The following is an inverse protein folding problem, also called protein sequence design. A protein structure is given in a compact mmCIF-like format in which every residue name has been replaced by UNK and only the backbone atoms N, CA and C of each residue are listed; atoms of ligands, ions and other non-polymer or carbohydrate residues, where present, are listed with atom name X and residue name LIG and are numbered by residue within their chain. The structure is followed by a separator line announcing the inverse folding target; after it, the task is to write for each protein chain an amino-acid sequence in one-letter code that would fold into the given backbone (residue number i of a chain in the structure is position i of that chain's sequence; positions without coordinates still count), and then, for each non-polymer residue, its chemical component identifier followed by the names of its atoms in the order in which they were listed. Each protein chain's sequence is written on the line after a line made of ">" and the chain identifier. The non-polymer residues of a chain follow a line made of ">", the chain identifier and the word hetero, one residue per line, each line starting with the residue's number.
data_IF_505214398157
#
_entry.id   IF_505214398157
#
_cell.length_a   1.000
_cell.length_b   1.000
_cell.length_c   1.000
_cell.angle_alpha   90.00
_cell.angle_beta   90.00
_cell.angle_gamma   90.00
#
_symmetry.space_group_name_H-M   'P 1'
#
loop_
_entity.id
_entity.type
_entity.pdbx_description
1 polymer ?
2 polymer ?
3 polymer ?
4 non-polymer ?
5 water ?
#
loop_
_entity_poly.entity_id
_entity_poly.type
_entity_poly.pdbx_seq_one_letter_code
_entity_poly.pdbx_strand_id
3 'polyribonucleotide' 'GGCUCCUUGGCA' ?
#
# COMPACT_ATOMS: atom_id res chain seq x y z
N UNK A 1 -16.00 -15.16 11.68
CA UNK A 1 -16.38 -16.17 10.70
C UNK A 1 -15.96 -15.79 9.28
N UNK A 2 -14.72 -16.10 8.91
CA UNK A 2 -13.72 -16.67 9.80
C UNK A 2 -12.41 -15.94 9.53
N UNK A 3 -12.39 -14.64 9.86
CA UNK A 3 -11.34 -13.75 9.39
C UNK A 3 -9.97 -14.00 10.02
N UNK A 4 -9.95 -14.52 11.23
CA UNK A 4 -8.68 -14.79 11.90
C UNK A 4 -7.85 -15.81 11.13
N UNK A 5 -8.49 -16.56 10.23
CA UNK A 5 -7.83 -17.63 9.49
C UNK A 5 -6.89 -17.12 8.40
N UNK A 6 -7.13 -15.91 7.93
CA UNK A 6 -6.25 -15.30 6.93
C UNK A 6 -4.83 -15.15 7.47
N UNK A 7 -4.71 -14.54 8.65
CA UNK A 7 -3.43 -14.36 9.30
C UNK A 7 -2.80 -15.70 9.66
N UNK A 8 -3.64 -16.67 10.02
CA UNK A 8 -3.18 -18.00 10.39
C UNK A 8 -2.57 -18.72 9.20
N UNK A 9 -3.15 -18.49 8.03
CA UNK A 9 -2.62 -19.10 6.82
C UNK A 9 -1.27 -18.48 6.50
N UNK A 10 -1.14 -17.18 6.70
CA UNK A 10 0.15 -16.52 6.51
C UNK A 10 1.17 -17.11 7.47
N UNK A 11 0.80 -17.27 8.73
CA UNK A 11 1.70 -17.87 9.72
C UNK A 11 2.15 -19.25 9.26
N UNK A 12 1.20 -20.10 8.90
CA UNK A 12 1.48 -21.48 8.53
C UNK A 12 2.38 -21.56 7.29
N UNK A 13 2.11 -20.73 6.29
CA UNK A 13 2.95 -20.71 5.09
C UNK A 13 4.38 -20.36 5.44
N UNK A 14 4.56 -19.33 6.27
CA UNK A 14 5.89 -18.90 6.72
C UNK A 14 6.65 -20.07 7.35
N UNK A 15 5.95 -20.88 8.15
CA UNK A 15 6.59 -22.00 8.82
C UNK A 15 7.01 -23.08 7.83
N UNK A 16 6.09 -23.47 6.94
CA UNK A 16 6.39 -24.51 5.95
C UNK A 16 7.52 -24.06 5.04
N UNK A 17 7.47 -22.80 4.63
CA UNK A 17 8.51 -22.20 3.82
C UNK A 17 9.87 -22.35 4.50
N UNK A 18 9.98 -21.95 5.76
CA UNK A 18 11.29 -22.05 6.43
C UNK A 18 11.66 -23.48 6.86
N UNK A 19 10.67 -24.35 6.97
CA UNK A 19 10.93 -25.78 7.22
C UNK A 19 11.59 -26.38 5.98
N UNK A 20 11.06 -26.02 4.82
CA UNK A 20 11.59 -26.48 3.55
C UNK A 20 13.04 -26.01 3.33
N UNK A 21 13.32 -24.78 3.73
CA UNK A 21 14.64 -24.18 3.53
C UNK A 21 15.68 -24.59 4.57
N UNK A 22 15.22 -25.00 5.75
CA UNK A 22 16.11 -25.29 6.85
C UNK A 22 16.16 -26.77 7.25
N UNK A 23 15.04 -27.47 7.06
CA UNK A 23 14.96 -28.86 7.42
C UNK A 23 15.19 -29.12 8.89
N UNK A 24 14.70 -28.21 9.73
CA UNK A 24 14.78 -28.38 11.18
C UNK A 24 13.41 -28.73 11.72
N UNK A 25 13.33 -29.01 13.02
CA UNK A 25 12.08 -29.38 13.66
C UNK A 25 10.99 -28.33 13.48
N UNK A 26 9.87 -28.73 12.85
CA UNK A 26 8.76 -27.81 12.57
C UNK A 26 8.21 -27.14 13.83
N UNK A 27 8.13 -27.91 14.92
CA UNK A 27 7.66 -27.38 16.19
C UNK A 27 8.45 -26.15 16.62
N UNK A 28 9.77 -26.25 16.55
CA UNK A 28 10.63 -25.13 16.94
C UNK A 28 10.53 -23.97 15.95
N UNK A 29 10.39 -24.29 14.66
CA UNK A 29 10.29 -23.26 13.64
C UNK A 29 8.97 -22.49 13.81
N UNK A 30 7.91 -23.22 14.14
CA UNK A 30 6.62 -22.60 14.43
C UNK A 30 6.75 -21.59 15.56
N UNK A 31 7.49 -21.95 16.61
CA UNK A 31 7.71 -21.06 17.74
C UNK A 31 8.45 -19.78 17.32
N UNK A 32 9.39 -19.92 16.40
CA UNK A 32 10.11 -18.76 15.87
C UNK A 32 9.18 -17.77 15.19
N UNK A 33 8.31 -18.28 14.32
CA UNK A 33 7.43 -17.42 13.52
C UNK A 33 6.41 -16.73 14.42
N UNK A 34 5.90 -17.47 15.40
CA UNK A 34 4.92 -16.92 16.35
C UNK A 34 5.50 -15.71 17.09
N UNK A 35 6.73 -15.89 17.57
CA UNK A 35 7.44 -14.84 18.30
C UNK A 35 7.72 -13.63 17.42
N UNK A 36 8.22 -13.88 16.22
CA UNK A 36 8.55 -12.81 15.28
C UNK A 36 7.32 -11.97 14.90
N UNK A 37 6.19 -12.63 14.68
CA UNK A 37 4.96 -11.93 14.31
C UNK A 37 4.23 -11.36 15.53
N UNK A 38 4.65 -11.79 16.71
CA UNK A 38 4.00 -11.39 17.97
C UNK A 38 2.51 -11.73 17.95
N UNK A 39 2.20 -12.99 17.68
CA UNK A 39 0.82 -13.46 17.68
C UNK A 39 0.31 -13.61 19.11
N UNK A 40 -0.79 -12.92 19.42
CA UNK A 40 -1.35 -12.97 20.76
C UNK A 40 -2.72 -13.63 20.80
N UNK A 41 -3.56 -13.31 19.82
CA UNK A 41 -4.89 -13.90 19.75
C UNK A 41 -4.84 -15.42 19.82
N UNK A 42 -5.74 -16.00 20.60
CA UNK A 42 -5.75 -17.44 20.85
C UNK A 42 -6.13 -18.26 19.61
N UNK A 43 -7.20 -17.87 18.94
CA UNK A 43 -7.66 -18.60 17.76
C UNK A 43 -6.72 -18.45 16.57
N UNK A 44 -5.98 -17.34 16.51
CA UNK A 44 -5.00 -17.16 15.44
C UNK A 44 -3.83 -18.11 15.65
N UNK A 45 -3.41 -18.24 16.90
CA UNK A 45 -2.32 -19.12 17.28
C UNK A 45 -2.72 -20.56 16.99
N UNK A 46 -3.88 -20.95 17.51
CA UNK A 46 -4.31 -22.35 17.46
C UNK A 46 -4.65 -22.86 16.06
N UNK A 47 -5.23 -22.01 15.21
CA UNK A 47 -5.52 -22.46 13.86
C UNK A 47 -4.24 -22.58 13.02
N UNK A 48 -3.30 -21.67 13.22
CA UNK A 48 -2.00 -21.75 12.55
C UNK A 48 -1.31 -23.05 12.95
N UNK A 49 -1.32 -23.34 14.25
CA UNK A 49 -0.68 -24.55 14.76
C UNK A 49 -1.30 -25.81 14.16
N UNK A 50 -2.63 -25.85 14.09
CA UNK A 50 -3.31 -26.98 13.45
C UNK A 50 -2.96 -27.13 11.98
N UNK A 51 -2.90 -26.02 11.26
CA UNK A 51 -2.54 -26.01 9.85
C UNK A 51 -1.17 -26.68 9.63
N UNK A 52 -0.17 -26.23 10.38
CA UNK A 52 1.18 -26.76 10.25
C UNK A 52 1.26 -28.23 10.68
N UNK A 53 0.74 -28.53 11.86
CA UNK A 53 0.75 -29.90 12.36
C UNK A 53 0.10 -30.86 11.35
N UNK A 54 -0.90 -30.37 10.63
CA UNK A 54 -1.57 -31.18 9.61
C UNK A 54 -0.67 -31.38 8.39
N UNK A 55 -0.11 -30.28 7.89
CA UNK A 55 0.77 -30.34 6.73
C UNK A 55 1.98 -31.25 6.98
N UNK A 56 2.53 -31.18 8.19
CA UNK A 56 3.70 -31.97 8.54
C UNK A 56 3.36 -33.46 8.67
N UNK A 57 2.33 -33.77 9.46
CA UNK A 57 1.93 -35.15 9.67
C UNK A 57 1.73 -35.89 8.35
N UNK A 58 1.08 -35.24 7.40
CA UNK A 58 0.68 -35.89 6.15
C UNK A 58 1.54 -35.46 4.96
N UNK A 59 2.76 -35.02 5.23
CA UNK A 59 3.63 -34.44 4.19
C UNK A 59 3.84 -35.34 2.97
N UNK A 60 4.04 -36.64 3.21
CA UNK A 60 4.32 -37.57 2.11
C UNK A 60 3.15 -37.72 1.15
N UNK A 61 1.97 -37.99 1.69
CA UNK A 61 0.79 -38.12 0.84
C UNK A 61 0.46 -36.79 0.15
N UNK A 62 0.63 -35.69 0.87
CA UNK A 62 0.41 -34.37 0.30
C UNK A 62 1.27 -34.14 -0.94
N UNK A 63 2.56 -34.45 -0.82
CA UNK A 63 3.50 -34.31 -1.94
C UNK A 63 3.13 -35.23 -3.10
N UNK A 64 2.80 -36.48 -2.76
CA UNK A 64 2.39 -37.44 -3.77
C UNK A 64 1.19 -36.94 -4.58
N UNK A 65 0.21 -36.36 -3.90
CA UNK A 65 -0.95 -35.79 -4.57
C UNK A 65 -0.55 -34.67 -5.54
N UNK A 66 0.22 -33.72 -5.05
CA UNK A 66 0.68 -32.60 -5.86
C UNK A 66 1.44 -33.06 -7.12
N UNK A 67 2.28 -34.08 -6.94
CA UNK A 67 3.11 -34.56 -8.04
C UNK A 67 2.30 -35.20 -9.17
N UNK A 68 1.07 -35.60 -8.87
CA UNK A 68 0.21 -36.22 -9.88
C UNK A 68 -0.32 -35.20 -10.88
N UNK A 69 -0.26 -33.93 -10.53
CA UNK A 69 -0.75 -32.86 -11.40
C UNK A 69 0.38 -31.97 -11.92
N UNK A 70 1.59 -32.53 -11.97
CA UNK A 70 2.75 -31.84 -12.52
C UNK A 70 3.27 -32.55 -13.76
N UNK A 74 8.22 -33.41 -11.21
CA UNK A 74 8.63 -33.64 -9.83
C UNK A 74 8.51 -32.37 -8.99
N UNK A 75 8.15 -32.54 -7.71
CA UNK A 75 7.80 -31.40 -6.87
C UNK A 75 8.99 -30.50 -6.52
N UNK A 76 10.20 -31.05 -6.52
CA UNK A 76 11.38 -30.22 -6.21
C UNK A 76 11.74 -29.27 -7.35
N UNK A 77 11.06 -29.40 -8.48
CA UNK A 77 11.20 -28.46 -9.60
C UNK A 77 10.57 -27.11 -9.27
N UNK A 78 9.53 -27.13 -8.44
CA UNK A 78 8.79 -25.93 -8.11
C UNK A 78 9.64 -24.97 -7.29
N UNK A 79 9.26 -23.69 -7.29
CA UNK A 79 9.90 -22.72 -6.42
C UNK A 79 9.49 -22.97 -4.98
N UNK A 80 10.22 -22.38 -4.03
CA UNK A 80 9.90 -22.54 -2.61
C UNK A 80 8.53 -21.93 -2.23
N UNK A 81 8.20 -20.78 -2.79
CA UNK A 81 6.89 -20.16 -2.50
C UNK A 81 5.76 -21.02 -3.05
N UNK A 82 5.90 -21.44 -4.31
CA UNK A 82 4.86 -22.22 -4.98
C UNK A 82 4.60 -23.56 -4.28
N UNK A 83 5.67 -24.30 -4.02
CA UNK A 83 5.57 -25.65 -3.44
C UNK A 83 4.94 -25.63 -2.04
N UNK A 84 5.32 -24.68 -1.20
CA UNK A 84 4.79 -24.66 0.16
C UNK A 84 3.39 -24.05 0.26
N UNK A 85 3.04 -23.23 -0.73
CA UNK A 85 1.67 -22.72 -0.81
C UNK A 85 0.78 -23.89 -1.18
N UNK A 86 1.22 -24.67 -2.17
CA UNK A 86 0.47 -25.84 -2.59
C UNK A 86 0.29 -26.83 -1.44
N UNK A 87 1.36 -27.04 -0.67
CA UNK A 87 1.29 -27.91 0.50
C UNK A 87 0.25 -27.43 1.52
N UNK A 88 0.27 -26.13 1.81
CA UNK A 88 -0.68 -25.56 2.76
C UNK A 88 -2.11 -25.73 2.25
N UNK A 89 -2.31 -25.43 0.97
CA UNK A 89 -3.63 -25.57 0.37
C UNK A 89 -4.19 -26.97 0.46
N UNK A 90 -3.41 -27.96 0.03
CA UNK A 90 -3.85 -29.35 0.05
C UNK A 90 -4.14 -29.78 1.49
N UNK A 91 -3.33 -29.31 2.43
CA UNK A 91 -3.54 -29.63 3.82
C UNK A 91 -4.93 -29.17 4.30
N UNK A 92 -5.27 -27.92 4.01
CA UNK A 92 -6.52 -27.35 4.53
C UNK A 92 -7.76 -27.81 3.77
N UNK A 93 -7.66 -27.87 2.44
CA UNK A 93 -8.80 -28.24 1.60
C UNK A 93 -9.19 -29.70 1.76
N UNK A 94 -8.19 -30.56 1.84
CA UNK A 94 -8.41 -32.01 1.75
C UNK A 94 -8.25 -32.72 3.09
N UNK A 95 -7.13 -32.51 3.76
CA UNK A 95 -6.88 -33.19 5.04
C UNK A 95 -7.61 -32.53 6.21
N UNK A 96 -8.08 -31.31 6.02
CA UNK A 96 -8.91 -30.64 7.02
C UNK A 96 -10.34 -30.46 6.51
N UNK A 97 -10.55 -30.77 5.24
CA UNK A 97 -11.88 -30.76 4.65
C UNK A 97 -12.58 -29.42 4.87
N UNK A 98 -11.92 -28.35 4.45
CA UNK A 98 -12.43 -27.00 4.63
C UNK A 98 -13.82 -26.85 4.06
N UNK A 99 -14.71 -26.22 4.83
CA UNK A 99 -16.06 -25.97 4.38
C UNK A 99 -16.17 -24.57 3.79
N UNK A 100 -15.00 -23.93 3.64
CA UNK A 100 -14.92 -22.64 2.99
C UNK A 100 -13.81 -22.68 1.94
N UNK A 101 -13.93 -23.60 0.95
CA UNK A 101 -12.88 -23.81 -0.04
C UNK A 101 -12.59 -22.57 -0.90
N UNK A 102 -13.63 -21.78 -1.17
CA UNK A 102 -13.45 -20.54 -1.92
C UNK A 102 -12.49 -19.60 -1.21
N UNK A 103 -12.63 -19.52 0.11
CA UNK A 103 -11.75 -18.68 0.92
C UNK A 103 -10.27 -19.10 0.88
N UNK A 104 -10.01 -20.39 1.03
CA UNK A 104 -8.62 -20.85 1.04
C UNK A 104 -7.95 -20.62 -0.32
N UNK A 105 -8.68 -20.85 -1.40
CA UNK A 105 -8.18 -20.56 -2.73
C UNK A 105 -7.74 -19.10 -2.82
N UNK A 106 -8.63 -18.20 -2.40
CA UNK A 106 -8.32 -16.76 -2.42
C UNK A 106 -7.11 -16.44 -1.55
N UNK A 107 -7.12 -16.89 -0.30
CA UNK A 107 -6.04 -16.59 0.62
C UNK A 107 -4.71 -17.21 0.17
N UNK A 108 -4.74 -18.45 -0.30
CA UNK A 108 -3.51 -19.13 -0.71
C UNK A 108 -2.90 -18.44 -1.93
N UNK A 109 -3.74 -18.12 -2.91
CA UNK A 109 -3.26 -17.46 -4.12
C UNK A 109 -2.72 -16.07 -3.84
N UNK A 110 -3.37 -15.34 -2.93
CA UNK A 110 -2.86 -14.03 -2.49
C UNK A 110 -1.48 -14.13 -1.83
N UNK A 111 -1.29 -15.17 -1.04
CA UNK A 111 -0.01 -15.43 -0.39
C UNK A 111 1.10 -15.49 -1.43
N UNK A 112 0.85 -16.26 -2.49
CA UNK A 112 1.81 -16.42 -3.57
C UNK A 112 2.07 -15.11 -4.31
N UNK A 113 1.01 -14.36 -4.62
CA UNK A 113 1.15 -13.07 -5.27
C UNK A 113 1.96 -12.10 -4.41
N UNK A 114 1.80 -12.21 -3.09
CA UNK A 114 2.43 -11.30 -2.16
C UNK A 114 3.94 -11.50 -2.06
N UNK A 115 4.38 -12.76 -2.01
CA UNK A 115 5.80 -13.07 -1.82
C UNK A 115 6.51 -13.50 -3.11
N UNK A 116 5.74 -13.75 -4.16
CA UNK A 116 6.28 -13.96 -5.50
C UNK A 116 5.54 -13.05 -6.49
N UNK A 117 5.07 -13.60 -7.60
CA UNK A 117 4.40 -12.76 -8.60
C UNK A 117 3.14 -13.37 -9.21
N UNK A 118 2.48 -12.59 -10.07
CA UNK A 118 1.24 -13.00 -10.73
C UNK A 118 1.37 -14.36 -11.42
N UNK A 119 2.45 -14.54 -12.17
CA UNK A 119 2.69 -15.81 -12.85
C UNK A 119 2.67 -16.97 -11.86
N UNK A 120 3.44 -16.85 -10.78
CA UNK A 120 3.46 -17.88 -9.76
C UNK A 120 2.05 -18.11 -9.24
N UNK A 121 1.32 -17.03 -9.00
CA UNK A 121 -0.04 -17.11 -8.49
C UNK A 121 -0.97 -17.91 -9.39
N UNK A 122 -0.86 -17.70 -10.70
CA UNK A 122 -1.68 -18.41 -11.67
C UNK A 122 -1.31 -19.88 -11.79
N UNK A 123 -0.03 -20.18 -11.67
CA UNK A 123 0.43 -21.57 -11.71
C UNK A 123 -0.10 -22.32 -10.52
N UNK A 124 -0.02 -21.70 -9.34
CA UNK A 124 -0.51 -22.33 -8.12
C UNK A 124 -2.02 -22.53 -8.15
N UNK A 125 -2.75 -21.50 -8.58
CA UNK A 125 -4.19 -21.59 -8.67
C UNK A 125 -4.63 -22.73 -9.60
N UNK A 126 -3.97 -22.81 -10.76
CA UNK A 126 -4.29 -23.82 -11.76
C UNK A 126 -3.99 -25.24 -11.29
N UNK A 127 -2.88 -25.42 -10.59
CA UNK A 127 -2.52 -26.74 -10.07
C UNK A 127 -3.43 -27.12 -8.90
N UNK A 128 -3.71 -26.16 -8.04
CA UNK A 128 -4.53 -26.41 -6.85
C UNK A 128 -5.97 -26.72 -7.24
N UNK A 129 -6.39 -26.20 -8.40
CA UNK A 129 -7.74 -26.45 -8.88
C UNK A 129 -7.88 -27.88 -9.38
N UNK A 130 -6.94 -28.31 -10.22
CA UNK A 130 -6.94 -29.68 -10.72
C UNK A 130 -6.99 -30.66 -9.56
N UNK A 131 -6.21 -30.38 -8.53
CA UNK A 131 -6.17 -31.24 -7.35
C UNK A 131 -7.54 -31.37 -6.69
N UNK A 132 -8.16 -30.23 -6.37
CA UNK A 132 -9.43 -30.24 -5.66
C UNK A 132 -10.51 -30.87 -6.53
N UNK A 133 -10.50 -30.53 -7.81
CA UNK A 133 -11.43 -31.10 -8.76
C UNK A 133 -11.44 -32.62 -8.66
N UNK A 134 -10.25 -33.22 -8.68
CA UNK A 134 -10.12 -34.66 -8.54
C UNK A 134 -10.74 -35.14 -7.24
N UNK A 135 -10.46 -34.41 -6.15
CA UNK A 135 -11.04 -34.72 -4.84
C UNK A 135 -12.57 -34.72 -4.91
N UNK B 1 -10.21 3.61 16.22
CA UNK B 1 -9.78 2.55 15.32
C UNK B 1 -9.90 2.97 13.87
N UNK B 2 -9.63 2.03 12.95
CA UNK B 2 -9.83 2.24 11.52
C UNK B 2 -8.75 3.10 10.87
N UNK B 3 -7.50 2.77 11.16
CA UNK B 3 -6.35 3.59 10.72
C UNK B 3 -6.24 3.78 9.20
N UNK B 4 -6.50 2.72 8.43
CA UNK B 4 -6.39 2.78 6.98
C UNK B 4 -7.27 3.89 6.37
N UNK B 5 -8.22 4.38 7.16
CA UNK B 5 -9.16 5.40 6.69
C UNK B 5 -8.55 6.79 6.71
N UNK B 6 -7.52 6.97 7.52
CA UNK B 6 -6.80 8.26 7.52
C UNK B 6 -6.18 8.52 6.15
N UNK B 7 -5.45 7.53 5.64
CA UNK B 7 -4.85 7.63 4.32
C UNK B 7 -5.91 7.81 3.24
N UNK B 8 -7.03 7.08 3.36
CA UNK B 8 -8.12 7.21 2.39
C UNK B 8 -8.67 8.64 2.33
N UNK B 9 -8.78 9.28 3.49
CA UNK B 9 -9.25 10.67 3.55
C UNK B 9 -8.28 11.62 2.85
N UNK B 10 -6.98 11.40 3.03
CA UNK B 10 -5.99 12.17 2.30
C UNK B 10 -6.20 11.99 0.79
N UNK B 11 -6.36 10.74 0.36
CA UNK B 11 -6.58 10.42 -1.04
C UNK B 11 -7.81 11.14 -1.62
N UNK B 12 -8.92 11.06 -0.90
CA UNK B 12 -10.17 11.67 -1.36
C UNK B 12 -10.07 13.21 -1.42
N UNK B 13 -9.44 13.80 -0.41
CA UNK B 13 -9.17 15.24 -0.41
C UNK B 13 -8.37 15.68 -1.64
N UNK B 14 -7.29 14.96 -1.93
CA UNK B 14 -6.47 15.25 -3.09
C UNK B 14 -7.28 15.22 -4.39
N UNK B 15 -8.19 14.25 -4.51
CA UNK B 15 -9.02 14.14 -5.69
C UNK B 15 -9.99 15.32 -5.82
N UNK B 16 -10.69 15.63 -4.74
CA UNK B 16 -11.61 16.76 -4.75
C UNK B 16 -10.87 18.06 -5.08
N UNK B 17 -9.68 18.23 -4.50
CA UNK B 17 -8.89 19.42 -4.75
C UNK B 17 -8.62 19.63 -6.24
N UNK B 18 -8.11 18.61 -6.92
CA UNK B 18 -7.82 18.75 -8.34
C UNK B 18 -9.07 18.74 -9.22
N UNK B 19 -10.15 18.12 -8.72
CA UNK B 19 -11.44 18.19 -9.41
C UNK B 19 -11.96 19.63 -9.43
N UNK B 20 -11.80 20.30 -8.29
CA UNK B 20 -12.23 21.69 -8.13
C UNK B 20 -11.45 22.62 -9.06
N UNK B 21 -10.19 22.29 -9.31
CA UNK B 21 -9.35 23.10 -10.18
C UNK B 21 -9.50 22.72 -11.66
N UNK B 22 -9.66 21.42 -11.92
CA UNK B 22 -9.62 20.92 -13.29
C UNK B 22 -11.00 20.72 -13.94
N UNK B 23 -12.00 20.37 -13.15
CA UNK B 23 -13.34 20.16 -13.66
C UNK B 23 -13.47 18.98 -14.62
N UNK B 24 -12.51 18.06 -14.56
CA UNK B 24 -12.56 16.88 -15.42
C UNK B 24 -13.22 15.69 -14.71
N UNK B 25 -13.37 14.57 -15.41
CA UNK B 25 -14.03 13.39 -14.86
C UNK B 25 -13.42 12.91 -13.54
N UNK B 26 -14.21 13.00 -12.45
CA UNK B 26 -13.75 12.63 -11.10
C UNK B 26 -13.11 11.25 -11.06
N UNK B 27 -13.63 10.31 -11.84
CA UNK B 27 -13.11 8.96 -11.89
C UNK B 27 -11.70 8.88 -12.43
N UNK B 28 -11.42 9.59 -13.52
CA UNK B 28 -10.07 9.63 -14.09
C UNK B 28 -9.10 10.29 -13.12
N UNK B 29 -9.58 11.34 -12.44
CA UNK B 29 -8.74 12.03 -11.46
C UNK B 29 -8.41 11.12 -10.28
N UNK B 30 -9.37 10.32 -9.84
CA UNK B 30 -9.14 9.35 -8.77
C UNK B 30 -8.00 8.42 -9.15
N UNK B 31 -8.01 7.94 -10.39
CA UNK B 31 -6.96 7.06 -10.89
C UNK B 31 -5.59 7.71 -10.91
N UNK B 32 -5.54 9.00 -11.21
CA UNK B 32 -4.29 9.75 -11.18
C UNK B 32 -3.66 9.73 -9.79
N UNK B 33 -4.46 10.02 -8.78
CA UNK B 33 -3.97 10.13 -7.40
C UNK B 33 -3.53 8.78 -6.84
N UNK B 34 -4.31 7.74 -7.12
CA UNK B 34 -3.97 6.40 -6.69
C UNK B 34 -2.60 6.02 -7.24
N UNK B 35 -2.39 6.34 -8.52
CA UNK B 35 -1.12 6.04 -9.19
C UNK B 35 0.05 6.82 -8.59
N UNK B 36 -0.15 8.10 -8.33
CA UNK B 36 0.91 8.94 -7.78
C UNK B 36 1.31 8.49 -6.38
N UNK B 37 0.32 8.15 -5.56
CA UNK B 37 0.58 7.74 -4.18
C UNK B 37 1.02 6.27 -4.10
N UNK B 38 0.92 5.57 -5.23
CA UNK B 38 1.23 4.15 -5.29
C UNK B 38 0.46 3.31 -4.27
N UNK B 39 -0.85 3.54 -4.20
CA UNK B 39 -1.71 2.80 -3.29
C UNK B 39 -2.06 1.42 -3.83
N UNK B 40 -1.97 0.41 -2.95
CA UNK B 40 -2.30 -0.95 -3.33
C UNK B 40 -3.29 -1.57 -2.33
N UNK B 41 -3.27 -1.08 -1.10
CA UNK B 41 -4.15 -1.63 -0.07
C UNK B 41 -5.60 -1.56 -0.50
N UNK B 42 -6.27 -2.72 -0.47
CA UNK B 42 -7.64 -2.86 -0.92
C UNK B 42 -8.62 -2.04 -0.10
N UNK B 43 -8.49 -2.09 1.22
CA UNK B 43 -9.38 -1.34 2.11
C UNK B 43 -9.22 0.18 1.95
N UNK B 44 -7.97 0.65 1.85
CA UNK B 44 -7.71 2.08 1.68
C UNK B 44 -8.17 2.58 0.31
N UNK B 45 -7.97 1.74 -0.70
CA UNK B 45 -8.43 2.06 -2.06
C UNK B 45 -9.96 2.19 -2.11
N UNK B 46 -10.65 1.18 -1.59
CA UNK B 46 -12.11 1.14 -1.63
C UNK B 46 -12.77 2.24 -0.80
N UNK B 47 -12.21 2.55 0.35
CA UNK B 47 -12.82 3.58 1.18
C UNK B 47 -12.65 4.96 0.56
N UNK B 48 -11.50 5.19 -0.08
CA UNK B 48 -11.25 6.45 -0.77
C UNK B 48 -12.22 6.61 -1.93
N UNK B 49 -12.43 5.53 -2.68
CA UNK B 49 -13.36 5.57 -3.80
C UNK B 49 -14.76 5.93 -3.31
N UNK B 50 -15.16 5.31 -2.20
CA UNK B 50 -16.46 5.55 -1.58
C UNK B 50 -16.63 7.02 -1.16
N UNK B 51 -15.60 7.58 -0.52
CA UNK B 51 -15.61 8.98 -0.11
C UNK B 51 -15.75 9.94 -1.29
N UNK B 52 -15.05 9.66 -2.39
CA UNK B 52 -15.08 10.52 -3.56
C UNK B 52 -16.44 10.45 -4.25
N UNK B 53 -16.92 9.23 -4.47
CA UNK B 53 -18.18 9.00 -5.18
C UNK B 53 -19.36 9.64 -4.44
N UNK B 54 -19.33 9.57 -3.11
CA UNK B 54 -20.35 10.16 -2.27
C UNK B 54 -20.33 11.69 -2.37
N UNK B 55 -19.15 12.29 -2.26
CA UNK B 55 -19.01 13.74 -2.32
C UNK B 55 -19.43 14.29 -3.69
N UNK B 56 -18.98 13.64 -4.76
CA UNK B 56 -19.38 14.02 -6.11
C UNK B 56 -20.89 13.96 -6.27
N UNK B 57 -21.48 12.83 -5.92
CA UNK B 57 -22.92 12.61 -6.12
C UNK B 57 -23.77 13.66 -5.40
N UNK B 58 -23.36 14.06 -4.20
CA UNK B 58 -24.15 14.96 -3.37
C UNK B 58 -23.58 16.37 -3.32
N UNK B 59 -22.75 16.73 -4.30
CA UNK B 59 -21.97 17.96 -4.23
C UNK B 59 -22.83 19.23 -4.09
N UNK B 60 -23.98 19.25 -4.76
CA UNK B 60 -24.88 20.40 -4.71
C UNK B 60 -25.41 20.60 -3.30
N UNK B 61 -25.98 19.55 -2.72
CA UNK B 61 -26.54 19.64 -1.38
C UNK B 61 -25.45 19.89 -0.34
N UNK B 62 -24.26 19.36 -0.59
CA UNK B 62 -23.13 19.56 0.31
C UNK B 62 -22.72 21.04 0.35
N UNK B 63 -22.55 21.65 -0.81
CA UNK B 63 -22.19 23.05 -0.87
C UNK B 63 -23.26 23.90 -0.22
N UNK B 64 -24.51 23.59 -0.52
CA UNK B 64 -25.64 24.32 0.06
C UNK B 64 -25.61 24.27 1.58
N UNK B 65 -25.33 23.08 2.11
CA UNK B 65 -25.27 22.89 3.55
C UNK B 65 -24.16 23.74 4.16
N UNK B 66 -23.03 23.82 3.46
CA UNK B 66 -21.88 24.56 3.94
C UNK B 66 -22.14 26.07 3.96
N UNK B 67 -22.65 26.60 2.85
CA UNK B 67 -22.94 28.02 2.75
C UNK B 67 -23.99 28.44 3.78
N UNK B 68 -24.81 27.49 4.22
CA UNK B 68 -25.81 27.78 5.24
C UNK B 68 -25.12 28.12 6.56
N UNK B 69 -23.80 28.00 6.60
CA UNK B 69 -23.06 28.20 7.83
C UNK B 69 -21.81 29.07 7.67
N UNK B 70 -21.74 29.82 6.58
CA UNK B 70 -20.58 30.68 6.33
C UNK B 70 -20.85 32.15 6.63
N UNK B 71 -21.92 32.41 7.37
CA UNK B 71 -22.26 33.77 7.78
C UNK B 71 -22.42 34.70 6.58
N UNK B 72 -23.28 34.31 5.65
CA UNK B 72 -23.57 35.11 4.47
C UNK B 72 -22.59 34.89 3.34
N UNK B 73 -21.48 34.23 3.63
CA UNK B 73 -20.39 34.04 2.67
C UNK B 73 -20.67 33.02 1.57
N UNK B 74 -19.99 33.22 0.45
CA UNK B 74 -20.01 32.29 -0.67
C UNK B 74 -18.88 31.27 -0.52
N UNK B 75 -19.17 30.00 -0.79
CA UNK B 75 -18.17 28.97 -0.65
C UNK B 75 -17.00 29.24 -1.60
N UNK B 76 -17.29 29.94 -2.70
CA UNK B 76 -16.29 30.23 -3.72
C UNK B 76 -15.14 31.08 -3.19
N UNK B 77 -15.34 31.71 -2.04
CA UNK B 77 -14.36 32.66 -1.50
C UNK B 77 -13.40 32.07 -0.47
N UNK B 78 -13.67 30.85 -0.02
CA UNK B 78 -12.73 30.15 0.84
C UNK B 78 -11.51 29.72 0.02
N UNK B 79 -10.42 29.38 0.68
CA UNK B 79 -9.29 28.76 0.00
C UNK B 79 -9.67 27.39 -0.53
N UNK B 80 -8.87 26.84 -1.43
CA UNK B 80 -9.17 25.54 -2.02
C UNK B 80 -9.09 24.39 -1.01
N UNK B 81 -8.14 24.50 -0.09
CA UNK B 81 -7.97 23.47 0.93
C UNK B 81 -9.18 23.46 1.88
N UNK B 82 -9.52 24.62 2.42
CA UNK B 82 -10.65 24.75 3.34
C UNK B 82 -11.96 24.24 2.72
N UNK B 83 -12.25 24.70 1.51
CA UNK B 83 -13.50 24.34 0.83
C UNK B 83 -13.63 22.84 0.59
N UNK B 84 -12.55 22.22 0.11
CA UNK B 84 -12.61 20.81 -0.23
C UNK B 84 -12.48 19.86 0.96
N UNK B 85 -11.80 20.33 2.01
CA UNK B 85 -11.78 19.59 3.27
C UNK B 85 -13.17 19.60 3.89
N UNK B 86 -13.83 20.76 3.83
CA UNK B 86 -15.20 20.89 4.32
C UNK B 86 -16.16 20.01 3.52
N UNK B 87 -15.97 19.96 2.20
CA UNK B 87 -16.81 19.11 1.35
C UNK B 87 -16.66 17.64 1.75
N UNK B 88 -15.42 17.20 1.94
CA UNK B 88 -15.13 15.82 2.33
C UNK B 88 -15.73 15.49 3.70
N UNK B 89 -15.60 16.42 4.64
CA UNK B 89 -16.11 16.24 5.98
C UNK B 89 -17.62 16.07 6.03
N UNK B 90 -18.32 16.89 5.26
CA UNK B 90 -19.78 16.84 5.20
C UNK B 90 -20.21 15.53 4.56
N UNK B 91 -19.49 15.13 3.51
CA UNK B 91 -19.80 13.89 2.81
C UNK B 91 -19.80 12.71 3.78
N UNK B 92 -18.77 12.65 4.63
CA UNK B 92 -18.57 11.51 5.51
C UNK B 92 -19.48 11.56 6.72
N UNK B 93 -19.50 12.72 7.39
CA UNK B 93 -20.30 12.90 8.60
C UNK B 93 -21.80 12.74 8.36
N UNK B 94 -22.29 13.37 7.30
CA UNK B 94 -23.74 13.44 7.07
C UNK B 94 -24.23 12.41 6.05
N UNK B 95 -23.56 12.31 4.91
CA UNK B 95 -24.05 11.42 3.85
C UNK B 95 -23.60 9.97 4.00
N UNK B 96 -22.53 9.73 4.74
CA UNK B 96 -22.16 8.37 5.12
C UNK B 96 -22.50 8.12 6.59
N UNK B 97 -23.09 9.12 7.23
CA UNK B 97 -23.52 9.00 8.63
C UNK B 97 -22.49 8.31 9.51
N UNK B 98 -21.26 8.81 9.47
CA UNK B 98 -20.13 8.19 10.17
C UNK B 98 -20.44 7.89 11.63
N UNK B 99 -20.07 6.68 12.07
CA UNK B 99 -20.19 6.30 13.46
C UNK B 99 -18.92 6.61 14.26
N UNK B 100 -17.90 7.12 13.58
CA UNK B 100 -16.65 7.53 14.23
C UNK B 100 -16.39 9.01 13.98
N UNK B 101 -17.34 9.87 14.34
CA UNK B 101 -17.23 11.28 13.93
C UNK B 101 -16.05 12.01 14.57
N UNK B 102 -15.61 11.54 15.74
CA UNK B 102 -14.43 12.11 16.39
C UNK B 102 -13.21 11.99 15.51
N UNK B 103 -12.99 10.80 14.97
CA UNK B 103 -11.89 10.53 14.04
C UNK B 103 -11.99 11.39 12.78
N UNK B 104 -13.20 11.53 12.25
CA UNK B 104 -13.42 12.34 11.06
C UNK B 104 -12.97 13.78 11.26
N UNK B 105 -13.47 14.41 12.33
CA UNK B 105 -13.05 15.77 12.67
C UNK B 105 -11.53 15.89 12.75
N UNK B 106 -10.91 14.99 13.52
CA UNK B 106 -9.46 15.02 13.74
C UNK B 106 -8.66 14.85 12.45
N UNK B 107 -9.03 13.88 11.64
CA UNK B 107 -8.33 13.64 10.37
C UNK B 107 -8.52 14.80 9.37
N UNK B 108 -9.73 15.33 9.29
CA UNK B 108 -10.00 16.45 8.39
C UNK B 108 -9.28 17.74 8.82
N UNK B 109 -9.29 18.02 10.12
CA UNK B 109 -8.60 19.20 10.63
C UNK B 109 -7.09 19.06 10.49
N UNK B 110 -6.58 17.86 10.69
CA UNK B 110 -5.15 17.60 10.48
C UNK B 110 -4.73 17.81 9.03
N UNK B 111 -5.58 17.40 8.09
CA UNK B 111 -5.31 17.62 6.66
C UNK B 111 -5.21 19.11 6.33
N UNK B 112 -6.09 19.90 6.93
CA UNK B 112 -6.12 21.33 6.69
C UNK B 112 -4.87 21.98 7.29
N UNK B 113 -4.51 21.53 8.49
CA UNK B 113 -3.30 22.00 9.15
C UNK B 113 -2.05 21.65 8.35
N UNK B 114 -2.07 20.49 7.71
CA UNK B 114 -0.91 20.01 6.93
C UNK B 114 -0.71 20.82 5.64
N UNK B 115 -1.79 21.03 4.89
CA UNK B 115 -1.70 21.67 3.59
C UNK B 115 -1.93 23.18 3.64
N UNK B 116 -2.49 23.67 4.74
CA UNK B 116 -2.67 25.10 4.94
C UNK B 116 -1.99 25.52 6.24
N UNK B 117 -2.76 26.04 7.20
CA UNK B 117 -2.19 26.47 8.47
C UNK B 117 -3.14 26.26 9.66
N UNK B 118 -2.71 26.72 10.83
CA UNK B 118 -3.48 26.57 12.06
C UNK B 118 -4.80 27.33 11.99
N UNK B 119 -4.74 28.58 11.56
CA UNK B 119 -5.94 29.40 11.44
C UNK B 119 -6.96 28.75 10.52
N UNK B 120 -6.50 28.28 9.37
CA UNK B 120 -7.37 27.61 8.41
C UNK B 120 -7.99 26.38 9.07
N UNK B 121 -7.24 25.75 9.96
CA UNK B 121 -7.69 24.57 10.68
C UNK B 121 -8.76 24.86 11.71
N UNK B 122 -8.58 25.96 12.46
CA UNK B 122 -9.58 26.35 13.47
C UNK B 122 -10.88 26.76 12.79
N UNK B 123 -10.76 27.49 11.67
CA UNK B 123 -11.91 27.88 10.89
C UNK B 123 -12.72 26.65 10.48
N UNK B 124 -12.05 25.68 9.88
CA UNK B 124 -12.71 24.47 9.37
C UNK B 124 -13.35 23.69 10.52
N UNK B 125 -12.62 23.51 11.60
CA UNK B 125 -13.17 22.84 12.77
C UNK B 125 -14.43 23.54 13.26
N UNK B 126 -14.38 24.87 13.29
CA UNK B 126 -15.49 25.68 13.74
C UNK B 126 -16.73 25.55 12.88
N UNK B 127 -16.56 25.68 11.57
CA UNK B 127 -17.66 25.57 10.63
C UNK B 127 -18.23 24.15 10.57
N UNK B 128 -17.35 23.15 10.66
CA UNK B 128 -17.79 21.76 10.60
C UNK B 128 -18.54 21.41 11.89
N UNK B 129 -18.17 22.06 12.99
CA UNK B 129 -18.88 21.89 14.25
C UNK B 129 -20.32 22.37 14.16
N UNK B 130 -20.50 23.56 13.59
CA UNK B 130 -21.84 24.14 13.45
C UNK B 130 -22.70 23.30 12.51
N UNK B 131 -22.09 22.83 11.42
CA UNK B 131 -22.78 21.95 10.48
C UNK B 131 -23.25 20.68 11.17
N UNK B 132 -22.34 20.03 11.87
CA UNK B 132 -22.66 18.78 12.55
C UNK B 132 -23.64 18.99 13.68
N UNK B 133 -23.50 20.11 14.38
CA UNK B 133 -24.40 20.45 15.47
C UNK B 133 -25.85 20.56 14.98
N UNK B 134 -26.03 21.29 13.89
CA UNK B 134 -27.36 21.50 13.32
C UNK B 134 -27.93 20.19 12.77
N UNK B 135 -27.06 19.30 12.36
CA UNK B 135 -27.47 18.01 11.81
C UNK B 135 -27.91 17.02 12.89
N UNK B 136 -27.18 16.98 14.00
CA UNK B 136 -27.52 16.10 15.10
C UNK B 136 -28.83 16.54 15.77
N UNK B 137 -29.12 17.83 15.68
CA UNK B 137 -30.30 18.42 16.30
C UNK B 137 -31.59 18.00 15.59
N UNK B 138 -31.45 17.55 14.34
CA UNK B 138 -32.60 17.09 13.57
C UNK B 138 -33.19 15.82 14.18
N UNK C 5 27.83 -12.11 18.79
CA UNK C 5 27.79 -11.28 17.59
C UNK C 5 26.94 -11.93 16.50
N UNK C 6 26.03 -11.16 15.92
CA UNK C 6 25.13 -11.65 14.88
C UNK C 6 25.39 -11.00 13.52
N UNK C 7 24.75 -11.55 12.49
CA UNK C 7 24.80 -10.99 11.15
C UNK C 7 23.41 -10.93 10.55
N UNK C 8 23.08 -9.81 9.91
CA UNK C 8 21.82 -9.70 9.19
C UNK C 8 22.03 -9.53 7.70
N UNK C 9 21.38 -10.37 6.91
CA UNK C 9 21.55 -10.33 5.47
C UNK C 9 20.23 -10.13 4.77
N UNK C 10 20.19 -9.18 3.83
CA UNK C 10 19.02 -9.01 2.99
C UNK C 10 19.41 -9.27 1.54
N UNK C 11 18.64 -10.10 0.87
CA UNK C 11 18.88 -10.43 -0.52
C UNK C 11 17.74 -9.88 -1.38
N UNK C 12 18.07 -9.43 -2.58
CA UNK C 12 17.08 -8.92 -3.51
C UNK C 12 17.34 -9.48 -4.89
N UNK C 13 16.27 -9.61 -5.67
CA UNK C 13 16.38 -10.09 -7.05
C UNK C 13 15.11 -9.76 -7.81
N UNK C 14 15.19 -9.84 -9.14
CA UNK C 14 14.01 -9.65 -9.97
C UNK C 14 13.52 -11.01 -10.47
N UNK C 15 14.01 -12.05 -9.81
CA UNK C 15 13.58 -13.42 -10.08
C UNK C 15 13.48 -14.16 -8.76
N UNK C 16 12.26 -14.54 -8.38
CA UNK C 16 12.01 -15.03 -7.03
C UNK C 16 12.51 -16.45 -6.80
N UNK C 17 12.53 -17.26 -7.85
CA UNK C 17 12.99 -18.64 -7.69
C UNK C 17 14.51 -18.69 -7.56
N UNK C 18 15.18 -17.79 -8.28
CA UNK C 18 16.62 -17.63 -8.16
C UNK C 18 16.96 -17.13 -6.77
N UNK C 19 16.13 -16.21 -6.27
CA UNK C 19 16.33 -15.63 -4.96
C UNK C 19 16.27 -16.68 -3.85
N UNK C 20 15.19 -17.46 -3.83
CA UNK C 20 15.04 -18.47 -2.79
C UNK C 20 16.09 -19.59 -2.91
N UNK C 21 16.56 -19.87 -4.12
CA UNK C 21 17.66 -20.82 -4.29
C UNK C 21 18.94 -20.25 -3.71
N UNK C 22 19.12 -18.94 -3.82
CA UNK C 22 20.28 -18.30 -3.21
C UNK C 22 20.24 -18.37 -1.69
N UNK C 23 19.06 -18.07 -1.13
CA UNK C 23 18.90 -18.14 0.32
C UNK C 23 19.21 -19.55 0.82
N UNK C 24 18.78 -20.56 0.09
CA UNK C 24 19.03 -21.94 0.48
C UNK C 24 20.54 -22.23 0.55
N UNK C 25 21.28 -21.78 -0.46
CA UNK C 25 22.72 -22.04 -0.51
C UNK C 25 23.44 -21.41 0.67
N UNK C 26 23.06 -20.17 0.99
CA UNK C 26 23.64 -19.46 2.13
C UNK C 26 23.37 -20.22 3.43
N UNK C 27 22.13 -20.64 3.62
CA UNK C 27 21.76 -21.42 4.80
C UNK C 27 22.60 -22.70 4.90
N UNK C 28 22.72 -23.44 3.81
CA UNK C 28 23.52 -24.68 3.80
C UNK C 28 24.98 -24.39 4.14
N UNK C 29 25.54 -23.38 3.49
CA UNK C 29 26.93 -23.00 3.74
C UNK C 29 27.14 -22.60 5.20
N UNK C 30 26.21 -21.83 5.74
CA UNK C 30 26.29 -21.42 7.14
C UNK C 30 26.24 -22.62 8.08
N UNK C 31 25.31 -23.54 7.82
CA UNK C 31 25.15 -24.70 8.69
C UNK C 31 26.33 -25.66 8.55
N UNK C 32 26.88 -25.71 7.34
CA UNK C 32 28.00 -26.60 7.05
C UNK C 32 29.25 -26.18 7.81
N UNK C 33 29.28 -24.92 8.24
CA UNK C 33 30.44 -24.38 8.94
C UNK C 33 30.17 -24.13 10.43
N UNK C 34 29.14 -24.78 10.96
CA UNK C 34 28.83 -24.69 12.37
C UNK C 34 28.06 -23.44 12.79
N UNK C 35 27.44 -22.77 11.82
CA UNK C 35 26.67 -21.58 12.12
C UNK C 35 25.22 -21.87 12.46
N UNK C 36 24.53 -20.87 13.02
CA UNK C 36 23.12 -21.02 13.35
C UNK C 36 22.30 -19.90 12.71
N UNK C 37 21.18 -20.28 12.12
CA UNK C 37 20.36 -19.36 11.34
C UNK C 37 19.00 -19.06 11.98
N UNK C 38 18.46 -17.88 11.70
CA UNK C 38 17.09 -17.51 12.05
C UNK C 38 16.41 -16.93 10.80
N UNK C 39 15.15 -17.29 10.58
CA UNK C 39 14.47 -16.95 9.34
C UNK C 39 14.50 -18.08 8.33
N UNK C 40 14.49 -17.75 7.03
CA UNK C 40 14.42 -16.40 6.47
C UNK C 40 12.99 -15.84 6.53
N UNK C 41 12.88 -14.52 6.46
CA UNK C 41 11.59 -13.86 6.38
C UNK C 41 11.43 -13.29 4.98
N UNK C 42 10.37 -13.72 4.26
CA UNK C 42 10.12 -13.10 2.95
C UNK C 42 9.41 -11.75 3.15
N UNK C 43 9.80 -10.75 2.36
CA UNK C 43 9.15 -9.45 2.40
C UNK C 43 8.19 -9.36 1.21
N UNK C 44 7.19 -8.47 1.30
CA UNK C 44 6.26 -8.27 0.18
C UNK C 44 6.99 -7.83 -1.09
N UNK C 45 6.65 -8.45 -2.21
CA UNK C 45 7.13 -8.02 -3.52
C UNK C 45 6.76 -6.55 -3.73
N UNK C 46 7.73 -5.73 -4.12
CA UNK C 46 7.48 -4.30 -4.32
C UNK C 46 8.09 -3.81 -5.63
N UNK C 47 7.23 -3.46 -6.59
CA UNK C 47 7.68 -2.96 -7.87
C UNK C 47 8.47 -4.02 -8.66
N UNK C 48 8.01 -5.26 -8.60
CA UNK C 48 8.60 -6.37 -9.35
C UNK C 48 9.87 -6.89 -8.71
N UNK C 49 10.19 -6.37 -7.52
CA UNK C 49 11.40 -6.76 -6.81
C UNK C 49 11.07 -7.67 -5.61
N UNK C 50 11.66 -8.86 -5.61
CA UNK C 50 11.51 -9.79 -4.49
C UNK C 50 12.66 -9.62 -3.51
N UNK C 51 12.37 -9.72 -2.22
CA UNK C 51 13.42 -9.63 -1.21
C UNK C 51 13.20 -10.59 -0.05
N UNK C 52 14.29 -10.99 0.59
CA UNK C 52 14.26 -11.88 1.75
C UNK C 52 15.26 -11.39 2.79
N UNK C 53 14.99 -11.69 4.07
CA UNK C 53 15.95 -11.38 5.13
C UNK C 53 16.33 -12.62 5.91
N UNK C 54 17.59 -12.72 6.28
CA UNK C 54 18.14 -13.87 6.99
C UNK C 54 19.05 -13.41 8.12
N UNK C 55 18.89 -14.01 9.29
CA UNK C 55 19.76 -13.69 10.42
C UNK C 55 20.72 -14.84 10.71
N UNK C 56 21.99 -14.50 10.89
CA UNK C 56 22.98 -15.46 11.37
C UNK C 56 23.20 -15.16 12.84
N UNK C 57 22.69 -16.02 13.72
CA UNK C 57 22.75 -15.74 15.16
C UNK C 57 23.95 -16.37 15.86
N UNK C 58 24.56 -17.37 15.22
CA UNK C 58 25.82 -17.96 15.69
C UNK C 58 26.72 -18.27 14.51
N UNK C 59 27.99 -17.90 14.61
CA UNK C 59 28.94 -18.16 13.52
C UNK C 59 30.37 -18.39 13.98
N UNK C 60 31.13 -19.14 13.18
CA UNK C 60 32.54 -19.41 13.43
C UNK C 60 33.39 -18.62 12.43
N UNK C 61 34.72 -18.62 12.61
CA UNK C 61 35.62 -18.04 11.61
C UNK C 61 35.41 -18.70 10.24
N UNK C 62 35.20 -20.01 10.24
CA UNK C 62 34.89 -20.75 9.02
C UNK C 62 33.64 -20.21 8.32
N UNK C 63 32.65 -19.79 9.10
CA UNK C 63 31.42 -19.23 8.54
C UNK C 63 31.69 -17.94 7.76
N UNK C 64 32.50 -17.05 8.34
CA UNK C 64 32.89 -15.80 7.70
C UNK C 64 33.69 -16.07 6.41
N UNK C 65 34.67 -16.96 6.49
CA UNK C 65 35.45 -17.35 5.32
C UNK C 65 34.53 -17.77 4.17
N UNK C 66 33.65 -18.73 4.43
CA UNK C 66 32.77 -19.28 3.39
C UNK C 66 31.84 -18.22 2.80
N UNK C 67 31.30 -17.34 3.64
CA UNK C 67 30.44 -16.26 3.17
C UNK C 67 31.20 -15.31 2.26
N UNK C 68 32.48 -15.11 2.55
CA UNK C 68 33.32 -14.25 1.72
C UNK C 68 33.66 -14.91 0.38
N UNK C 69 33.78 -16.24 0.42
CA UNK C 69 34.14 -17.02 -0.77
C UNK C 69 32.99 -17.16 -1.76
N UNK C 70 31.79 -17.35 -1.23
CA UNK C 70 30.62 -17.66 -2.05
C UNK C 70 30.37 -16.63 -3.15
N UNK C 71 30.17 -17.13 -4.36
CA UNK C 71 29.84 -16.25 -5.47
C UNK C 71 28.37 -16.42 -5.86
N UNK C 72 27.56 -15.45 -5.46
CA UNK C 72 26.14 -15.44 -5.80
C UNK C 72 25.94 -14.90 -7.20
N UNK C 73 24.91 -15.38 -7.90
CA UNK C 73 24.57 -14.74 -9.18
C UNK C 73 24.56 -13.22 -9.01
N UNK C 74 25.06 -12.49 -9.99
CA UNK C 74 25.14 -11.04 -9.87
C UNK C 74 23.74 -10.43 -9.73
N UNK C 75 22.74 -11.10 -10.30
CA UNK C 75 21.36 -10.65 -10.20
C UNK C 75 20.87 -10.57 -8.76
N UNK C 76 21.42 -11.44 -7.92
CA UNK C 76 21.13 -11.39 -6.50
C UNK C 76 22.06 -10.36 -5.86
N UNK C 77 21.49 -9.32 -5.30
CA UNK C 77 22.30 -8.32 -4.61
C UNK C 77 22.17 -8.47 -3.10
N UNK C 78 23.30 -8.34 -2.42
CA UNK C 78 23.40 -8.67 -1.01
C UNK C 78 23.72 -7.45 -0.16
N UNK C 79 23.14 -7.41 1.03
CA UNK C 79 23.44 -6.37 1.99
C UNK C 79 23.70 -7.04 3.34
N UNK C 80 24.88 -6.81 3.89
CA UNK C 80 25.29 -7.49 5.11
C UNK C 80 25.60 -6.50 6.23
N UNK C 81 25.09 -6.80 7.43
CA UNK C 81 25.36 -5.97 8.58
C UNK C 81 25.62 -6.82 9.83
N UNK C 82 26.81 -6.65 10.41
CA UNK C 82 27.11 -7.24 11.72
C UNK C 82 26.44 -6.37 12.77
N UNK C 83 26.23 -6.91 13.97
CA UNK C 83 25.60 -6.13 15.04
C UNK C 83 25.81 -6.77 16.40
N UNK D 5 8.72 14.64 -23.22
CA UNK D 5 8.57 16.10 -23.31
C UNK D 5 7.55 16.62 -22.30
N UNK D 6 7.83 16.41 -21.02
CA UNK D 6 6.96 16.89 -19.96
C UNK D 6 7.66 18.00 -19.17
N UNK D 7 6.86 18.89 -18.58
CA UNK D 7 7.40 19.96 -17.76
C UNK D 7 6.85 19.85 -16.34
N UNK D 8 7.74 19.91 -15.36
CA UNK D 8 7.30 19.94 -13.97
C UNK D 8 7.40 21.36 -13.42
N UNK D 9 6.31 21.83 -12.83
CA UNK D 9 6.26 23.17 -12.26
C UNK D 9 5.95 23.13 -10.77
N UNK D 10 6.83 23.70 -9.97
CA UNK D 10 6.62 23.84 -8.55
C UNK D 10 6.40 25.31 -8.17
N UNK D 11 5.35 25.57 -7.40
CA UNK D 11 5.00 26.93 -7.03
C UNK D 11 4.99 27.09 -5.52
N UNK D 12 5.48 28.24 -5.05
CA UNK D 12 5.54 28.53 -3.62
C UNK D 12 5.05 29.95 -3.38
N UNK D 13 4.34 30.14 -2.27
CA UNK D 13 3.91 31.47 -1.84
C UNK D 13 3.55 31.49 -0.35
N UNK D 14 3.53 32.66 0.26
CA UNK D 14 3.08 32.79 1.64
C UNK D 14 1.58 33.11 1.70
N UNK D 15 0.96 33.17 0.52
CA UNK D 15 -0.46 33.50 0.41
C UNK D 15 -1.16 32.45 -0.46
N UNK D 16 -1.91 31.55 0.17
CA UNK D 16 -2.48 30.40 -0.54
C UNK D 16 -3.46 30.79 -1.65
N UNK D 17 -4.12 31.92 -1.50
CA UNK D 17 -5.08 32.37 -2.51
C UNK D 17 -4.38 32.78 -3.79
N UNK D 18 -3.34 33.60 -3.66
CA UNK D 18 -2.53 33.96 -4.82
C UNK D 18 -1.90 32.72 -5.46
N UNK D 19 -1.58 31.73 -4.63
CA UNK D 19 -0.94 30.49 -5.07
C UNK D 19 -1.88 29.64 -5.92
N UNK D 20 -3.05 29.32 -5.38
CA UNK D 20 -4.02 28.51 -6.11
C UNK D 20 -4.64 29.23 -7.30
N UNK D 21 -4.69 30.56 -7.23
CA UNK D 21 -5.10 31.38 -8.37
C UNK D 21 -4.09 31.24 -9.49
N UNK D 22 -2.81 31.20 -9.12
CA UNK D 22 -1.74 31.02 -10.09
C UNK D 22 -1.80 29.63 -10.71
N UNK D 23 -2.02 28.62 -9.87
CA UNK D 23 -2.19 27.24 -10.36
C UNK D 23 -3.33 27.18 -11.37
N UNK D 24 -4.45 27.82 -11.03
CA UNK D 24 -5.62 27.86 -11.90
C UNK D 24 -5.25 28.49 -13.24
N UNK D 25 -4.63 29.66 -13.18
CA UNK D 25 -4.24 30.40 -14.37
C UNK D 25 -3.39 29.57 -15.32
N UNK D 26 -2.41 28.87 -14.77
CA UNK D 26 -1.53 28.04 -15.58
C UNK D 26 -2.28 26.87 -16.24
N UNK D 27 -3.21 26.27 -15.50
CA UNK D 27 -4.00 25.16 -16.02
C UNK D 27 -4.86 25.61 -17.21
N UNK D 28 -5.57 26.73 -17.04
CA UNK D 28 -6.44 27.24 -18.08
C UNK D 28 -5.64 27.64 -19.33
N UNK D 29 -4.41 28.06 -19.12
CA UNK D 29 -3.52 28.41 -20.22
C UNK D 29 -3.06 27.19 -21.01
N UNK D 30 -2.66 26.14 -20.29
CA UNK D 30 -2.23 24.90 -20.91
C UNK D 30 -3.36 24.28 -21.75
N UNK D 31 -4.56 24.23 -21.17
CA UNK D 31 -5.71 23.68 -21.87
C UNK D 31 -6.12 24.52 -23.07
N UNK D 32 -5.89 25.82 -22.98
CA UNK D 32 -6.25 26.72 -24.07
C UNK D 32 -5.31 26.55 -25.26
N UNK D 33 -4.08 26.13 -24.99
CA UNK D 33 -3.08 26.01 -26.04
C UNK D 33 -2.85 24.55 -26.47
N UNK D 34 -3.84 23.71 -26.20
CA UNK D 34 -3.81 22.35 -26.69
C UNK D 34 -2.99 21.36 -25.89
N UNK D 35 -2.60 21.75 -24.66
CA UNK D 35 -1.82 20.88 -23.81
C UNK D 35 -2.62 20.05 -22.82
N UNK D 36 -1.94 19.16 -22.10
CA UNK D 36 -2.59 18.33 -21.09
C UNK D 36 -1.88 18.40 -19.75
N UNK D 37 -2.67 18.45 -18.68
CA UNK D 37 -2.13 18.63 -17.33
C UNK D 37 -2.29 17.39 -16.46
N UNK D 38 -1.36 17.22 -15.53
CA UNK D 38 -1.44 16.17 -14.51
C UNK D 38 -1.17 16.81 -13.15
N UNK D 39 -2.03 16.52 -12.16
CA UNK D 39 -1.99 17.21 -10.89
C UNK D 39 -3.16 18.19 -10.81
N UNK D 40 -3.00 19.28 -10.06
CA UNK D 40 -1.85 19.61 -9.22
C UNK D 40 -1.91 18.94 -7.85
N UNK D 41 -0.77 18.86 -7.18
CA UNK D 41 -0.69 18.28 -5.85
C UNK D 41 -0.28 19.36 -4.85
N UNK D 42 -1.02 19.49 -3.73
CA UNK D 42 -0.51 20.38 -2.68
C UNK D 42 0.55 19.65 -1.87
N UNK D 43 1.54 20.37 -1.39
CA UNK D 43 2.57 19.77 -0.55
C UNK D 43 2.40 20.32 0.87
N UNK D 44 2.96 19.63 1.86
CA UNK D 44 2.87 20.11 3.25
C UNK D 44 3.48 21.50 3.43
N UNK D 45 2.76 22.37 4.12
CA UNK D 45 3.22 23.69 4.47
C UNK D 45 4.51 23.63 5.27
N UNK D 46 5.41 24.58 5.04
CA UNK D 46 6.66 24.66 5.81
C UNK D 46 6.99 26.10 6.21
N UNK D 47 7.04 26.36 7.52
CA UNK D 47 7.31 27.69 8.03
C UNK D 47 6.39 28.74 7.39
N UNK D 48 5.11 28.42 7.30
CA UNK D 48 4.10 29.33 6.75
C UNK D 48 4.16 29.45 5.23
N UNK D 49 5.06 28.72 4.58
CA UNK D 49 5.16 28.75 3.13
C UNK D 49 4.36 27.61 2.47
N UNK D 50 3.39 27.98 1.64
CA UNK D 50 2.53 26.99 1.00
C UNK D 50 3.13 26.62 -0.35
N UNK D 51 2.86 25.40 -0.83
CA UNK D 51 3.41 24.98 -2.13
C UNK D 51 2.55 23.95 -2.89
N UNK D 52 2.73 23.91 -4.20
CA UNK D 52 1.95 23.07 -5.11
C UNK D 52 2.86 22.56 -6.21
N UNK D 53 2.49 21.42 -6.78
CA UNK D 53 3.24 20.87 -7.89
C UNK D 53 2.30 20.46 -9.02
N UNK D 54 2.68 20.85 -10.23
CA UNK D 54 1.87 20.65 -11.41
C UNK D 54 2.71 20.07 -12.53
N UNK D 55 2.22 19.01 -13.15
CA UNK D 55 2.88 18.45 -14.32
C UNK D 55 2.17 18.87 -15.60
N UNK D 56 2.96 19.25 -16.59
CA UNK D 56 2.44 19.47 -17.94
C UNK D 56 2.95 18.32 -18.79
N UNK D 57 2.04 17.46 -19.25
CA UNK D 57 2.43 16.19 -19.87
C UNK D 57 2.31 16.22 -21.39
N UNK D 58 1.75 17.29 -21.92
CA UNK D 58 1.65 17.49 -23.36
C UNK D 58 1.55 18.98 -23.60
N UNK D 59 2.29 19.48 -24.59
CA UNK D 59 2.26 20.89 -24.90
C UNK D 59 2.60 21.19 -26.37
N UNK D 60 2.18 22.36 -26.83
CA UNK D 60 2.51 22.85 -28.16
C UNK D 60 3.49 24.01 -28.00
N UNK D 61 4.13 24.43 -29.10
CA UNK D 61 5.00 25.61 -29.02
C UNK D 61 4.24 26.80 -28.44
N UNK D 62 2.94 26.85 -28.68
CA UNK D 62 2.10 27.94 -28.17
C UNK D 62 1.90 27.85 -26.65
N UNK D 63 2.06 26.66 -26.10
CA UNK D 63 2.02 26.51 -24.65
C UNK D 63 3.26 27.18 -24.06
N UNK D 64 4.42 26.88 -24.64
CA UNK D 64 5.67 27.46 -24.18
C UNK D 64 5.65 28.99 -24.29
N UNK D 65 5.16 29.49 -25.42
CA UNK D 65 5.07 30.93 -25.64
C UNK D 65 4.23 31.58 -24.55
N UNK D 66 3.05 31.03 -24.32
CA UNK D 66 2.10 31.60 -23.37
C UNK D 66 2.59 31.57 -21.94
N UNK D 67 3.33 30.51 -21.59
CA UNK D 67 3.87 30.38 -20.25
C UNK D 67 5.00 31.37 -20.00
N UNK D 68 5.78 31.64 -21.04
CA UNK D 68 6.83 32.65 -20.95
C UNK D 68 6.23 34.04 -20.78
N UNK D 69 5.06 34.26 -21.38
CA UNK D 69 4.42 35.57 -21.38
C UNK D 69 3.70 35.90 -20.08
N UNK D 70 3.13 34.89 -19.44
CA UNK D 70 2.25 35.12 -18.29
C UNK D 70 3.00 35.79 -17.12
N UNK D 71 2.33 36.74 -16.49
CA UNK D 71 2.90 37.42 -15.33
C UNK D 71 2.20 36.97 -14.07
N UNK D 72 2.93 36.27 -13.20
CA UNK D 72 2.38 35.80 -11.94
C UNK D 72 2.49 36.87 -10.86
N UNK D 73 1.58 36.84 -9.87
CA UNK D 73 1.55 37.81 -8.77
C UNK D 73 2.90 37.88 -8.06
N UNK D 74 3.23 39.05 -7.54
CA UNK D 74 4.45 39.20 -6.75
C UNK D 74 4.42 38.25 -5.56
N UNK D 75 5.54 37.57 -5.32
CA UNK D 75 5.62 36.68 -4.17
C UNK D 75 5.19 35.25 -4.45
N UNK D 76 4.83 34.96 -5.69
CA UNK D 76 4.63 33.57 -6.10
C UNK D 76 5.87 33.11 -6.85
N UNK D 77 6.65 32.24 -6.21
CA UNK D 77 7.89 31.74 -6.80
C UNK D 77 7.62 30.52 -7.67
N UNK D 78 8.23 30.51 -8.84
CA UNK D 78 8.04 29.45 -9.81
C UNK D 78 9.35 28.74 -10.10
N UNK D 79 9.29 27.42 -10.13
CA UNK D 79 10.45 26.60 -10.46
C UNK D 79 10.04 25.63 -11.58
N UNK D 80 10.76 25.68 -12.69
CA UNK D 80 10.41 24.90 -13.88
C UNK D 80 11.50 23.93 -14.35
N UNK D 81 11.12 22.67 -14.54
CA UNK D 81 12.04 21.65 -15.03
C UNK D 81 11.47 20.91 -16.23
N UNK D 82 12.22 20.90 -17.33
CA UNK D 82 11.85 20.11 -18.49
C UNK D 82 12.21 18.65 -18.24
N UNK D 83 11.37 17.73 -18.70
CA UNK D 83 11.58 16.30 -18.52
C UNK D 83 11.38 15.52 -19.82
X LIG G 1 10.38 -30.59 4.16
X LIG G 1 11.62 -30.99 4.68
X LIG G 1 9.90 -31.64 3.18
X LIG G 1 10.22 -32.91 3.65
X LIG G 1 9.76 -34.06 2.98
X LIG G 1 9.91 -33.87 1.47
X LIG G 1 11.26 -33.74 1.14
X LIG H 1 -15.74 22.11 -11.59
X LIG H 1 -14.68 23.04 -11.58
X LIG H 1 -15.49 21.03 -10.53
X LIG H 1 -16.66 20.81 -9.81
X LIG H 1 -16.85 21.45 -8.58
X LIG H 1 -18.30 21.29 -8.14
X LIG H 1 -18.90 22.56 -7.98
X LIG I 1 -28.87 6.14 -1.23
X LIG I 1 -28.22 5.12 -1.94
X LIG I 1 -28.54 7.50 -1.83
X LIG I 1 -27.17 7.74 -1.66
X LIG I 1 -26.61 7.47 -0.41
X LIG I 1 -25.13 7.87 -0.42
X LIG I 1 -24.60 7.76 0.87
X LIG J 1 -17.47 14.89 17.81
X LIG J 1 -17.55 14.26 19.06
X LIG J 1 -17.18 16.38 18.00
X LIG J 1 -15.82 16.63 17.76
X LIG J 1 -14.84 15.92 18.46
X LIG J 1 -13.47 16.22 17.87
X LIG J 1 -12.64 15.09 18.02
X LIG K 1 -5.88 0.16 -9.25
X LIG K 1 -7.04 -0.63 -9.16
X LIG K 1 -5.31 0.40 -7.84
X LIG K 1 -5.38 -0.78 -7.08
X LIG K 1 -6.49 -1.01 -6.26
X LIG K 1 -6.68 -2.51 -6.02
X LIG K 1 -8.02 -2.76 -5.70
#
# INVERSE_FOLDING_TARGET
>A
MMRYRKGARDTAFLVLYRWDLRGENPGELFKEVVEEKNIKNKDAYEYAKKLVDTAVRHIEEIDSIIEKHLKGWSIDRLGYVERNALRLGVAELIFLKSKEPGRVFIDIVDLVKKYADEKAGKFVNGVLSAIYKAYITSSKEEKPSLKSE
>B
MMRYRKGARDTAFLVLYRWDLRGENPGELFKEVVEEKNIKNKDAYEYAKKLVDTAVRHIEEIDSIIEKHLKGWSIDRLGYVERNALRLGVAELIFLKSKEPGRVFIDIVDLVKKYADEKAGKFVNGVLSAIYKAYITSSKEEKPSLKSE
>C
GMEQEKIRIKLRAYDHRLLDQSVKQIIETVKRTGGVVKGPIPLPTRKSEFSRILDIIRFTPQTIEALMEISLPAGVDVEVKMRG
>D
GMEQEKIRIKLRAYDHRLLDQSVKQIIETVKRTGGVVKGPIPLPTRKSEFSRILDIIRFTPQTIEALMEISLPAGVDVEVKMRG
>G hetero
1 PEG C1 O1 C2 O2 C3 C4 O4
>H hetero
1 PEG C1 O1 C2 O2 C3 C4 O4
>I hetero
1 PEG C1 O1 C2 O2 C3 C4 O4
>J hetero
1 PEG C1 O1 C2 O2 C3 C4 O4
>K hetero
1 PEG C1 O1 C2 O2 C3 C4 O4
#
